data_IF_320246588582
#
_entry.id   IF_320246588582
#
_cell.length_a   1.000
_cell.length_b   1.000
_cell.length_c   1.000
_cell.angle_alpha   90.00
_cell.angle_beta   90.00
_cell.angle_gamma   90.00
#
_symmetry.space_group_name_H-M   'P 1'
#
loop_
_entity.id
_entity.type
_entity.pdbx_description
1 polymer ?
#
# COMPACT_ATOMS: atom_id res chain seq x y z
N UNK A 1 -16.40 -2.10 17.21
CA UNK A 1 -15.91 -1.71 18.51
C UNK A 1 -14.27 -1.97 18.56
N UNK A 2 -14.12 -3.04 18.75
CA UNK A 2 -12.30 -3.51 19.14
C UNK A 2 -11.28 -3.23 17.60
N UNK A 3 -11.71 -2.85 16.48
CA UNK A 3 -11.05 -2.37 15.43
C UNK A 3 -10.76 -0.92 15.72
N UNK A 4 -11.47 -0.25 15.55
CA UNK A 4 -11.37 1.38 15.14
C UNK A 4 -11.21 2.08 16.51
N UNK A 5 -11.26 1.82 17.55
CA UNK A 5 -11.46 1.80 19.32
C UNK A 5 -12.17 3.22 19.60
N UNK A 6 -13.38 3.54 18.33
CA UNK A 6 -14.22 4.56 18.14
C UNK A 6 -14.96 3.78 17.52
N UNK A 7 -16.66 4.88 17.81
CA UNK A 7 -17.63 4.22 17.31
C UNK A 7 -18.10 5.33 16.22
N UNK A 8 -17.73 4.91 14.86
CA UNK A 8 -17.89 5.89 13.96
C UNK A 8 -19.04 5.12 13.21
N UNK A 9 -19.56 6.75 12.78
CA UNK A 9 -20.68 6.66 11.56
C UNK A 9 -20.55 6.85 10.26
N UNK A 10 -20.53 6.56 8.97
CA UNK A 10 -20.93 7.67 8.20
C UNK A 10 -21.21 6.98 6.42
N UNK A 11 -21.29 7.94 5.63
CA UNK A 11 -21.42 6.90 4.17
C UNK A 11 -20.66 6.58 3.34
N UNK A 12 -20.61 5.15 2.98
CA UNK A 12 -20.11 4.64 2.16
C UNK A 12 -19.58 5.24 0.81
N UNK A 13 -18.31 5.52 0.88
CA UNK A 13 -17.89 6.40 -0.52
C UNK A 13 -17.36 5.45 -1.57
N UNK A 14 -17.10 4.36 -1.29
CA UNK A 14 -16.76 2.88 -1.75
C UNK A 14 -15.51 1.89 -1.18
N UNK A 15 -15.05 0.91 -2.12
CA UNK A 15 -14.60 0.00 -1.88
C UNK A 15 -13.34 -0.78 -2.81
N UNK A 16 -12.18 -0.68 -2.54
CA UNK A 16 -11.18 -1.24 -3.65
C UNK A 16 -10.70 -2.63 -3.90
N UNK A 17 -10.30 -2.91 -4.47
CA UNK A 17 -9.91 -4.36 -4.88
C UNK A 17 -9.37 -5.21 -3.92
N UNK A 18 -8.67 -5.03 -2.91
CA UNK A 18 -8.84 -5.15 -1.83
C UNK A 18 -9.40 -5.54 0.08
N UNK A 19 -10.81 -5.43 -0.76
CA UNK A 19 -11.83 -5.28 0.29
C UNK A 19 -11.73 -4.35 1.47
N UNK A 20 -10.91 -3.27 1.33
CA UNK A 20 -10.93 -1.88 2.25
C UNK A 20 -12.27 -0.75 1.50
N UNK A 21 -13.04 -0.52 2.66
CA UNK A 21 -14.25 0.55 2.67
C UNK A 21 -13.91 1.40 3.33
N UNK A 22 -13.86 2.44 2.66
CA UNK A 22 -13.86 4.13 2.52
C UNK A 22 -15.34 4.71 3.51
N UNK A 23 -15.04 5.63 4.10
CA UNK A 23 -16.34 5.88 4.64
C UNK A 23 -15.78 7.68 4.91
N UNK A 24 -16.94 8.52 4.74
CA UNK A 24 -16.65 9.82 5.14
C UNK A 24 -18.46 10.61 5.62
N UNK A 25 -18.24 11.23 6.70
CA UNK A 25 -18.98 11.96 7.71
C UNK A 25 -18.26 13.23 8.03
N UNK A 26 -19.13 14.48 6.86
CA UNK A 26 -18.63 15.68 7.16
C UNK A 26 -18.83 16.43 8.50
N UNK A 27 -20.19 15.90 8.90
CA UNK A 27 -20.11 15.73 10.85
C UNK A 27 -19.18 16.26 11.34
N UNK A 28 -18.26 15.18 11.13
CA UNK A 28 -16.87 15.33 12.14
C UNK A 28 -15.42 16.37 11.49
N UNK A 29 -14.88 16.75 12.63
CA UNK A 29 -14.33 17.59 12.11
C UNK A 29 -13.32 17.38 10.86
N UNK A 30 -12.00 18.09 10.23
CA UNK A 30 -11.64 17.84 9.29
C UNK A 30 -9.98 17.19 9.73
N UNK A 31 -9.93 15.96 9.45
CA UNK A 31 -9.06 14.93 9.56
C UNK A 31 -9.77 13.79 10.07
N UNK A 32 -10.68 13.81 10.75
CA UNK A 32 -11.47 12.69 11.13
C UNK A 32 -12.91 12.55 10.25
N UNK A 33 -13.34 13.46 9.63
CA UNK A 33 -14.43 13.25 8.62
C UNK A 33 -14.21 11.80 7.53
N UNK A 34 -12.91 11.61 7.08
CA UNK A 34 -12.41 10.19 6.74
C UNK A 34 -12.23 9.27 7.22
N UNK A 35 -12.68 7.89 6.39
CA UNK A 35 -11.29 6.74 7.32
C UNK A 35 -11.89 5.74 6.56
N UNK A 36 -11.17 4.63 6.73
CA UNK A 36 -10.85 3.58 6.28
C UNK A 36 -11.34 2.57 7.26
N UNK A 37 -11.98 1.01 6.50
CA UNK A 37 -12.41 -0.01 7.44
C UNK A 37 -11.73 -1.17 6.75
N UNK A 38 -10.47 -1.42 6.63
CA UNK A 38 -9.71 -2.97 6.56
C UNK A 38 -10.89 -4.43 6.69
N UNK A 39 -10.55 -4.85 5.54
CA UNK A 39 -11.72 -6.28 5.64
C UNK A 39 -11.29 -7.29 6.82
N UNK A 40 -12.15 -7.83 6.91
CA UNK A 40 -12.15 -8.42 8.18
C UNK A 40 -10.99 -9.72 8.00
N UNK A 41 -10.72 -10.24 6.62
CA UNK A 41 -9.13 -11.06 6.14
C UNK A 41 -8.28 -10.65 6.94
N UNK A 42 -7.97 -9.15 7.40
CA UNK A 42 -6.53 -8.95 7.80
C UNK A 42 -6.79 -8.79 9.13
N UNK A 43 -7.76 -9.13 9.72
CA UNK A 43 -7.46 -9.64 10.84
C UNK A 43 -7.26 -8.40 12.45
N UNK A 44 -6.75 -8.29 13.02
CA UNK A 44 -6.00 -7.17 14.20
C UNK A 44 -4.67 -6.82 12.98
N UNK A 45 -4.15 -7.24 12.10
CA UNK A 45 -3.28 -7.05 11.79
C UNK A 45 -3.04 -6.20 10.41
N UNK A 46 -4.15 -5.35 10.90
CA UNK A 46 -4.22 -4.44 9.50
C UNK A 46 -3.36 -2.91 9.77
N UNK A 47 -2.46 -2.73 8.41
CA UNK A 47 -1.91 -1.69 8.02
C UNK A 47 -2.28 -0.95 7.59
N UNK A 48 -1.68 0.60 7.99
CA UNK A 48 -2.39 1.51 6.91
C UNK A 48 -1.70 1.62 5.35
N UNK A 49 -0.59 0.79 5.52
CA UNK A 49 0.28 0.96 3.78
C UNK A 49 -0.70 -0.20 2.96
N UNK A 50 -2.08 -0.83 3.55
CA UNK A 50 -2.53 -1.88 2.96
C UNK A 50 -3.47 -0.87 1.77
N UNK A 51 -3.81 1.06 2.02
CA UNK A 51 -4.91 1.55 1.54
C UNK A 51 -4.14 1.75 -0.05
N UNK A 52 -4.25 1.99 -1.07
CA UNK A 52 -4.21 1.44 -2.53
C UNK A 52 -3.64 3.24 -3.01
N UNK A 53 -2.75 3.22 -4.18
CA UNK A 53 -2.63 5.08 -4.32
C UNK A 53 -3.49 5.45 -4.46
N UNK A 54 -4.33 5.25 -5.21
CA UNK A 54 -5.83 5.96 -5.62
C UNK A 54 -6.85 6.13 -4.70
N UNK A 55 -6.56 5.37 -3.53
CA UNK A 55 -7.49 5.61 -2.73
C UNK A 55 -6.51 6.77 -1.51
N UNK A 56 -5.51 6.41 -1.38
CA UNK A 56 -4.73 7.19 -0.53
C UNK A 56 -4.73 8.62 -0.62
N UNK A 57 -4.47 9.16 -2.10
CA UNK A 57 -4.91 10.35 -2.45
C UNK A 57 -6.31 10.98 -1.92
N UNK A 58 -6.88 10.55 -1.75
CA UNK A 58 -8.83 10.65 -1.27
C UNK A 58 -8.31 10.93 0.24
N UNK A 59 -7.89 9.47 1.04
CA UNK A 59 -7.85 9.56 1.97
C UNK A 59 -7.03 10.87 3.05
N UNK A 60 -6.09 11.56 2.42
CA UNK A 60 -4.84 11.98 2.64
C UNK A 60 -5.44 13.53 2.16
N UNK A 61 -6.85 13.76 1.96
CA UNK A 61 -7.14 15.11 1.34
C UNK A 61 -6.27 15.46 0.41
N UNK A 62 -5.93 15.08 -0.34
CA UNK A 62 -5.12 15.65 -1.98
C UNK A 62 -5.79 16.13 -2.83
N UNK A 63 -7.23 15.40 -2.74
CA UNK A 63 -8.24 15.47 -3.44
C UNK A 63 -9.51 15.00 -2.80
N UNK A 64 -10.46 16.10 -3.80
CA UNK A 64 -11.75 15.83 -2.57
C UNK A 64 -12.38 14.54 -3.33
N UNK A 65 -12.54 14.59 -4.84
CA UNK A 65 -13.03 12.91 -5.66
C UNK A 65 -12.35 11.95 -5.16
N UNK A 66 -13.39 11.56 -5.11
CA UNK A 66 -12.31 9.83 -4.44
C UNK A 66 -12.25 9.27 -5.96
N UNK A 67 -11.77 7.87 -5.97
CA UNK A 67 -11.46 7.52 -7.11
C UNK A 67 -12.41 6.46 -8.08
N UNK A 68 -13.53 6.43 -7.25
CA UNK A 68 -14.83 6.14 -7.67
C UNK A 68 -15.32 7.14 -8.53
N UNK A 69 -15.45 8.59 -8.52
CA UNK A 69 -15.54 9.59 -9.35
C UNK A 69 -14.78 9.58 -10.90
N UNK A 70 -13.20 9.59 -9.72
CA UNK A 70 -11.91 10.33 -10.63
C UNK A 70 -11.36 9.31 -10.70
N UNK A 71 -11.31 8.24 -11.91
CA UNK A 71 -10.25 6.87 -11.90
C UNK A 71 -8.99 7.90 -12.27
N UNK A 72 -7.54 6.67 -11.59
CA UNK A 72 -6.54 7.46 -12.20
C UNK A 72 -5.77 6.83 -13.03
N UNK A 73 -5.62 7.58 -14.45
CA UNK A 73 -5.31 6.80 -16.20
C UNK A 73 -4.13 5.54 -15.39
N UNK A 74 -4.48 4.63 -15.94
CA UNK A 74 -3.79 3.43 -15.80
C UNK A 74 -2.51 3.21 -16.75
N UNK A 75 -1.98 2.80 -16.46
CA UNK A 75 -0.37 3.02 -17.77
C UNK A 75 0.44 1.18 -17.36
N UNK A 76 0.77 1.31 -18.51
CA UNK A 76 1.11 -0.55 -19.01
C UNK A 76 2.42 -0.65 -17.77
N UNK A 77 3.22 0.49 -17.25
CA UNK A 77 4.10 -0.05 -16.56
C UNK A 77 3.25 0.10 -14.76
N UNK A 78 2.43 0.17 -14.67
CA UNK A 78 2.13 0.49 -13.23
C UNK A 78 1.71 -1.20 -12.50
N UNK A 79 2.02 -0.90 -11.67
CA UNK A 79 2.47 -2.74 -10.96
C UNK A 79 1.00 -2.49 -9.82
N UNK A 80 0.34 -4.05 -9.60
CA UNK A 80 -0.46 -3.85 -8.56
C UNK A 80 0.30 -2.99 -7.30
N UNK A 81 -1.13 -2.62 -6.33
CA UNK A 81 -0.31 -1.87 -5.20
C UNK A 81 0.02 -3.23 -4.49
N UNK A 82 1.10 -3.41 -3.21
CA UNK A 82 1.39 -4.43 -2.65
C UNK A 82 1.71 -3.32 -1.00
N UNK A 83 1.62 -3.99 -0.01
CA UNK A 83 1.55 -3.53 1.35
C UNK A 83 2.82 -3.74 1.40
N UNK A 84 3.50 -2.96 2.80
CA UNK A 84 4.70 -2.75 3.49
C UNK A 84 5.54 -4.16 3.77
N UNK A 85 6.42 -4.61 3.14
CA UNK A 85 6.73 -5.92 3.40
C UNK A 85 7.95 -6.09 4.16
N UNK A 86 8.53 -4.80 5.21
CA UNK A 86 9.53 -4.89 5.89
C UNK A 86 9.40 -5.79 7.32
N UNK A 87 10.11 -6.43 7.93
CA UNK A 87 10.31 -7.51 8.72
C UNK A 87 9.63 -8.89 8.56
N UNK A 88 9.37 -9.15 7.00
CA UNK A 88 8.64 -10.37 6.46
C UNK A 88 10.25 -10.82 5.62
N UNK A 89 9.02 -12.20 5.21
CA UNK A 89 10.51 -12.95 3.82
C UNK A 89 11.07 -12.25 2.92
N UNK A 90 10.11 -11.10 2.70
CA UNK A 90 9.72 -10.18 1.49
C UNK A 90 10.54 -8.96 1.00
N UNK A 91 10.82 -8.98 2.26
CA UNK A 91 11.15 -7.82 2.70
C UNK A 91 12.57 -7.33 1.23
N UNK A 92 12.35 -5.59 1.27
CA UNK A 92 13.82 -5.33 0.38
C UNK A 92 15.03 -5.00 1.24
N UNK A 93 15.99 -6.13 0.19
CA UNK A 93 17.82 -6.46 0.63
C UNK A 93 18.28 -5.51 -0.10
N UNK A 94 18.66 -4.40 -0.13
CA UNK A 94 19.70 -3.57 -1.21
C UNK A 94 21.26 -4.61 -1.76
N UNK A 95 21.26 -4.56 -3.12
CA UNK A 95 22.56 -5.52 -3.86
C UNK A 95 22.76 -4.46 -4.54
N UNK A 96 24.60 -4.83 -5.09
CA UNK A 96 25.09 -4.16 -5.76
C UNK A 96 24.59 -4.51 -6.98
N UNK A 97 24.27 -3.35 -7.84
CA UNK A 97 23.40 -3.03 -8.88
C UNK A 97 24.69 -3.26 -10.50
N UNK A 98 25.84 -2.76 -9.56
CA UNK A 98 27.21 -3.06 -10.45
C UNK A 98 27.72 -4.49 -11.11
N UNK A 99 28.00 -5.06 -12.10
CA UNK A 99 29.02 -5.69 -12.31
C UNK A 99 30.47 -5.66 -11.90
N UNK A 100 31.14 -6.59 -11.31
CA UNK A 100 32.56 -6.51 -10.96
C UNK A 100 32.87 -6.13 -11.94
N UNK A 101 34.29 -4.88 -11.84
CA UNK A 101 35.08 -4.01 -12.88
C UNK A 101 36.41 -5.01 -13.10
N UNK A 102 36.59 -5.15 -12.98
CA UNK A 102 37.95 -6.32 -12.14
C UNK A 102 37.71 -7.56 -12.31
N UNK A 103 38.08 -8.15 -13.41
CA UNK A 103 38.21 -9.85 -13.84
C UNK A 103 39.27 -10.43 -13.21
N UNK A 104 39.10 -11.00 -12.32
CA UNK A 104 40.07 -12.07 -11.45
C UNK A 104 40.69 -13.09 -12.24
N UNK A 105 42.30 -13.08 -12.42
CA UNK A 105 42.79 -14.48 -13.30
C UNK A 105 42.37 -15.64 -12.40
N UNK A 106 41.75 -16.49 -13.23
CA UNK A 106 41.58 -18.11 -12.87
C UNK A 106 42.92 -18.79 -13.23
N UNK A 107 43.69 -19.62 -11.93
CA UNK A 107 44.95 -20.39 -12.65
C UNK A 107 44.66 -21.69 -13.53
N UNK A 108 45.46 -22.18 -14.25
CA UNK A 108 45.40 -23.35 -14.73
C UNK A 108 45.27 -24.76 -13.48
N UNK A 109 44.59 -25.60 -13.80
CA UNK A 109 44.75 -26.53 -12.59
C UNK A 109 46.02 -27.74 -12.99
N UNK A 110 47.22 -27.84 -12.59
CA UNK A 110 47.71 -28.75 -12.54
C UNK A 110 46.96 -30.51 -12.77
N UNK A 111 47.26 -31.08 -14.10
CA UNK A 111 47.65 -32.09 -14.09
C UNK A 111 48.30 -33.05 -13.64
N UNK A 112 47.55 -33.99 -12.77
CA UNK A 112 47.99 -35.05 -11.76
C UNK A 112 47.72 -36.31 -12.79
#
# INVERSE_FOLDING_TARGET
MFRHDDLKWGTLVGEDKYGNKYYENNYYFFGKNRWVSYPQSSGFDFDASEIPPEWHRWMHYMTDDPPTKVPLPQRKWMADHTMNLTGTSREYVPYSTTRPKIQSWVPPKSSD
#
